data_IF_109392926238
#
_entry.id   IF_109392926238
#
_cell.length_a   1.000
_cell.length_b   1.000
_cell.length_c   1.000
_cell.angle_alpha   90.00
_cell.angle_beta   90.00
_cell.angle_gamma   90.00
#
_symmetry.space_group_name_H-M   'P 1'
#
loop_
_entity.id
_entity.type
_entity.pdbx_description
1 polymer ?
#
# COMPACT_ATOMS: atom_id res chain seq x y z
N UNK A 1 -15.56 17.02 13.96
CA UNK A 1 -15.04 15.72 13.38
C UNK A 1 -16.21 14.80 13.62
N UNK A 2 -17.37 14.50 13.04
CA UNK A 2 -18.20 13.82 13.38
C UNK A 2 -17.95 12.38 13.22
N UNK A 3 -19.04 11.27 14.10
CA UNK A 3 -18.75 9.98 14.25
C UNK A 3 -18.36 9.10 12.77
N UNK A 4 -19.23 9.48 11.85
CA UNK A 4 -18.72 8.78 10.63
C UNK A 4 -17.32 8.81 9.74
N UNK A 5 -17.54 10.21 9.92
CA UNK A 5 -16.04 10.42 9.35
C UNK A 5 -14.61 10.06 10.28
N UNK A 6 -14.42 9.89 11.52
CA UNK A 6 -13.95 9.32 12.41
C UNK A 6 -13.73 7.96 12.18
N UNK A 7 -14.88 6.85 12.40
CA UNK A 7 -14.85 5.49 11.85
C UNK A 7 -13.98 5.58 10.64
N UNK A 8 -14.45 6.26 9.45
CA UNK A 8 -13.45 5.84 8.39
C UNK A 8 -12.13 6.54 8.16
N UNK A 9 -11.29 7.44 9.08
CA UNK A 9 -10.42 7.36 9.25
C UNK A 9 -9.43 6.57 10.39
N UNK A 10 -10.39 5.65 11.27
CA UNK A 10 -10.17 4.57 11.70
C UNK A 10 -9.75 2.79 10.83
N UNK A 11 -10.80 3.05 10.28
CA UNK A 11 -10.88 1.84 9.20
C UNK A 11 -9.31 2.09 7.74
N UNK A 12 -9.42 3.46 7.56
CA UNK A 12 -8.14 3.37 6.57
C UNK A 12 -7.23 3.30 6.95
N UNK A 13 -6.66 4.01 8.86
CA UNK A 13 -5.45 3.47 9.51
C UNK A 13 -5.06 2.08 9.49
N UNK A 14 -6.32 1.02 9.72
CA UNK A 14 -6.32 -0.23 9.64
C UNK A 14 -5.53 -0.58 8.47
N UNK A 15 -6.27 -0.39 7.66
CA UNK A 15 -5.96 -0.95 6.45
C UNK A 15 -4.29 -0.66 5.68
N UNK A 16 -3.64 -0.13 6.35
CA UNK A 16 -1.75 0.62 6.18
C UNK A 16 -1.77 -0.94 7.20
N UNK A 17 -1.78 -1.02 8.24
CA UNK A 17 -1.45 -2.71 9.10
C UNK A 17 -1.83 -3.52 8.42
N UNK A 18 -3.06 -3.82 7.50
CA UNK A 18 -3.08 -4.79 6.79
C UNK A 18 -2.83 -4.79 5.92
N UNK A 19 -2.47 -4.32 5.10
CA UNK A 19 -1.50 -3.78 3.90
C UNK A 19 0.02 -4.64 4.01
N UNK A 20 0.55 -4.20 4.74
CA UNK A 20 2.06 -4.52 5.78
C UNK A 20 2.20 -6.11 5.93
N UNK A 21 0.56 -6.49 7.27
CA UNK A 21 0.57 -7.69 7.68
C UNK A 21 0.59 -9.10 6.41
N UNK A 22 -0.29 -8.63 5.37
CA UNK A 22 -0.36 -9.27 4.33
C UNK A 22 0.67 -9.80 3.54
N UNK A 23 0.97 -8.38 2.70
CA UNK A 23 2.55 -8.33 2.50
C UNK A 23 3.54 -9.52 3.42
N UNK A 24 3.72 -9.80 4.48
CA UNK A 24 4.97 -10.17 4.93
C UNK A 24 4.65 -11.57 4.77
N UNK A 25 3.26 -11.90 4.76
CA UNK A 25 2.65 -12.86 5.20
C UNK A 25 2.73 -13.90 3.50
N UNK A 26 2.81 -13.22 2.78
CA UNK A 26 2.39 -13.23 1.25
C UNK A 26 0.82 -14.27 1.12
N UNK A 27 -0.02 -13.57 1.91
CA UNK A 27 -1.12 -13.29 1.20
C UNK A 27 -1.85 -12.70 0.34
N UNK A 28 -1.39 -13.15 -0.54
CA UNK A 28 -2.20 -12.20 -1.50
C UNK A 28 -3.58 -12.27 -1.63
N UNK A 29 -3.94 -12.68 -1.61
CA UNK A 29 -5.45 -12.55 -1.50
C UNK A 29 -5.88 -11.66 -0.41
N UNK A 30 -5.54 -11.29 0.55
CA UNK A 30 -5.72 -10.54 1.53
C UNK A 30 -4.89 -9.44 0.86
N UNK A 31 -4.10 -9.17 0.45
CA UNK A 31 -3.75 -7.86 0.08
C UNK A 31 -4.55 -7.41 -1.47
N UNK A 32 -5.08 -8.21 -2.23
CA UNK A 32 -5.63 -7.78 -3.57
C UNK A 32 -7.55 -7.68 -3.20
N UNK A 33 -7.77 -8.33 -1.45
CA UNK A 33 -9.02 -7.60 -0.85
C UNK A 33 -9.33 -6.19 -0.69
N UNK A 34 -7.82 -5.66 -0.51
CA UNK A 34 -7.66 -4.25 -0.19
C UNK A 34 -8.09 -3.19 -1.25
N UNK A 35 -7.50 -4.09 -2.59
CA UNK A 35 -7.51 -3.12 -3.65
C UNK A 35 -8.58 -3.65 -4.03
N UNK A 36 -9.72 -1.96 -5.12
CA UNK A 36 -10.54 -2.52 -6.23
C UNK A 36 -10.56 -3.64 -6.87
N UNK A 37 -11.06 -3.62 -7.64
CA UNK A 37 -10.93 -4.98 -8.85
C UNK A 37 -10.26 -4.66 -9.98
N UNK A 38 -10.32 -3.04 -10.33
CA UNK A 38 -9.93 -2.34 -11.49
C UNK A 38 -8.84 -1.19 -10.84
N UNK A 39 -8.53 -1.67 -10.03
CA UNK A 39 -7.23 -1.07 -9.56
C UNK A 39 -6.23 -1.09 -10.19
N UNK A 40 -5.41 0.06 -9.65
CA UNK A 40 -3.91 0.76 -11.08
C UNK A 40 -3.21 0.65 -10.12
N UNK A 41 -1.89 0.01 -10.25
CA UNK A 41 -0.85 0.38 -9.49
C UNK A 41 0.42 0.29 -10.18
N UNK A 42 0.90 2.11 -10.00
CA UNK A 42 1.85 2.62 -10.54
C UNK A 42 3.15 2.11 -9.98
N UNK A 43 3.94 1.27 -10.15
CA UNK A 43 5.08 0.97 -9.60
C UNK A 43 6.55 1.42 -10.96
N UNK A 44 6.18 2.62 -11.36
CA UNK A 44 6.95 2.97 -12.57
C UNK A 44 8.61 3.70 -11.87
N UNK A 45 8.13 4.41 -11.18
CA UNK A 45 9.43 4.95 -10.48
C UNK A 45 10.43 3.93 -9.70
N UNK A 46 9.76 2.86 -9.72
CA UNK A 46 10.70 1.95 -9.10
C UNK A 46 10.99 0.95 -10.43
N UNK A 47 10.33 0.23 -10.93
CA UNK A 47 10.19 -0.87 -12.35
C UNK A 47 10.27 -0.45 -13.38
N UNK A 48 9.62 0.95 -13.74
CA UNK A 48 9.49 1.03 -14.74
C UNK A 48 7.96 0.54 -15.62
N UNK A 49 7.16 0.36 -14.24
CA UNK A 49 6.15 -0.69 -15.27
C UNK A 49 4.62 0.12 -14.23
N UNK A 50 3.75 -0.31 -14.99
CA UNK A 50 2.22 -0.25 -14.03
C UNK A 50 1.33 -1.69 -14.39
N UNK A 51 0.80 -1.79 -13.40
CA UNK A 51 -0.70 -2.79 -13.16
C UNK A 51 -1.15 -2.13 -12.95
N UNK A 52 -2.86 -3.11 -13.98
CA UNK A 52 -4.22 -2.85 -13.70
C UNK A 52 -5.01 -4.61 -13.61
N UNK A 53 -5.58 -4.31 -12.48
CA UNK A 53 -6.39 -4.80 -12.29
C UNK A 53 -5.85 -6.12 -10.93
N UNK A 54 -6.77 -7.19 -10.17
CA UNK A 54 -6.19 -7.91 -9.78
C UNK A 54 -5.42 -9.49 -10.39
N UNK A 55 -5.72 -9.00 -10.98
CA UNK A 55 -4.53 -10.36 -11.87
C UNK A 55 -2.95 -10.03 -12.37
N UNK A 56 -3.12 -8.78 -12.57
CA UNK A 56 -1.40 -8.16 -12.81
C UNK A 56 -1.19 -8.02 -11.78
N UNK A 57 -1.77 -7.53 -10.07
CA UNK A 57 -1.58 -6.69 -9.80
C UNK A 57 -0.69 -8.34 -8.53
N UNK A 58 -1.68 -8.99 -8.81
CA UNK A 58 -1.02 -10.78 -8.11
C UNK A 58 0.35 -10.63 -8.54
N UNK A 59 0.85 -10.83 -10.16
CA UNK A 59 1.69 -10.88 -11.02
C UNK A 59 2.32 -10.29 -10.48
N UNK A 60 2.52 -9.06 -10.43
CA UNK A 60 3.81 -7.92 -9.23
C UNK A 60 4.27 -8.63 -8.45
N UNK A 61 2.94 -9.01 -7.20
CA UNK A 61 2.94 -9.12 -5.66
C UNK A 61 3.93 -10.34 -5.48
N UNK A 62 4.02 -11.91 -6.45
CA UNK A 62 4.66 -12.99 -6.77
C UNK A 62 5.92 -12.67 -7.24
N UNK A 63 6.03 -11.89 -8.03
CA UNK A 63 7.87 -11.39 -8.36
C UNK A 63 8.52 -10.80 -8.08
N UNK A 64 8.02 -9.51 -7.14
CA UNK A 64 8.49 -9.16 -6.67
C UNK A 64 9.62 -9.70 -5.91
N UNK A 65 10.71 -9.25 -5.56
CA UNK A 65 11.88 -9.57 -4.07
C UNK A 65 11.55 -9.65 -3.04
N UNK A 66 12.23 -10.86 -2.57
CA UNK A 66 11.59 -11.27 -1.03
C UNK A 66 11.94 -9.96 -0.03
N UNK A 67 10.96 -9.51 0.64
CA UNK A 67 11.33 -8.12 1.40
C UNK A 67 10.71 -9.28 3.04
N UNK A 68 12.11 -8.82 4.01
CA UNK A 68 11.79 -9.24 5.42
C UNK A 68 10.86 -8.41 6.14
N UNK A 69 10.33 -7.66 5.75
CA UNK A 69 9.13 -7.00 6.66
C UNK A 69 8.95 -5.18 5.88
N UNK A 70 7.49 -5.34 5.80
CA UNK A 70 7.03 -3.77 5.74
C UNK A 70 6.78 -3.13 6.81
N UNK A 71 7.04 -2.03 6.82
CA UNK A 71 6.77 -0.92 8.53
C UNK A 71 6.18 0.04 7.70
N UNK A 72 4.73 0.40 7.89
CA UNK A 72 4.30 1.71 8.13
C UNK A 72 4.55 2.54 8.82
N UNK A 73 5.54 3.53 8.78
CA UNK A 73 5.95 3.99 10.17
C UNK A 73 5.25 5.12 10.57
N UNK A 74 4.33 5.49 9.26
CA UNK A 74 3.16 6.85 9.19
C UNK A 74 2.23 6.83 8.40
N UNK A 75 1.09 6.91 8.90
CA UNK A 75 -0.27 6.85 8.25
C UNK A 75 -1.03 7.96 8.11
N UNK A 76 -1.55 9.14 7.09
CA UNK A 76 -2.45 10.12 7.57
C UNK A 76 -3.35 9.84 6.18
N UNK A 77 -4.61 10.24 6.27
CA UNK A 77 -5.66 9.89 5.20
C UNK A 77 -6.18 11.30 5.26
N UNK A 78 -7.32 11.68 4.11
CA UNK A 78 -7.82 12.70 3.96
C UNK A 78 -9.37 12.31 3.31
N UNK A 79 -10.26 12.22 3.75
CA UNK A 79 -11.41 12.05 3.69
C UNK A 79 -12.18 13.44 2.68
N UNK A 80 -12.27 13.15 1.55
CA UNK A 80 -12.59 14.41 0.91
C UNK A 80 -14.14 14.31 0.37
N UNK A 81 -15.09 12.96 0.44
CA UNK A 81 -16.57 12.87 0.65
C UNK A 81 -16.74 11.82 1.23
N UNK A 82 -18.14 11.18 1.32
CA UNK A 82 -18.79 9.73 1.86
C UNK A 82 -18.27 8.26 1.12
N UNK A 83 -17.03 8.56 -0.34
CA UNK A 83 -17.14 7.81 -0.92
C UNK A 83 -15.56 7.74 -1.76
N UNK A 84 -14.82 8.84 -0.73
CA UNK A 84 -13.53 8.99 -1.38
C UNK A 84 -12.91 9.67 -0.48
N UNK A 85 -10.63 9.31 -0.54
CA UNK A 85 -10.23 9.00 0.57
C UNK A 85 -8.77 9.26 -0.44
N UNK A 86 -8.01 10.15 0.02
CA UNK A 86 -6.49 10.06 -0.28
C UNK A 86 -5.99 9.09 1.26
N UNK A 87 -4.52 8.41 0.92
CA UNK A 87 -3.78 7.72 2.40
C UNK A 87 -2.43 8.21 1.53
N UNK A 88 -1.77 8.84 2.63
CA UNK A 88 -0.48 8.48 2.10
C UNK A 88 0.68 7.48 3.63
N UNK A 89 1.54 6.64 3.28
CA UNK A 89 2.09 6.33 4.13
C UNK A 89 3.21 5.90 3.93
N UNK A 90 4.26 6.20 5.46
CA UNK A 90 5.75 6.71 5.42
C UNK A 90 5.83 4.83 5.27
N UNK A 91 6.66 4.14 4.85
CA UNK A 91 6.96 2.75 4.43
C UNK A 91 8.43 2.36 4.88
N UNK A 92 8.89 1.38 5.78
CA UNK A 92 10.27 1.04 5.67
C UNK A 92 9.74 -0.36 5.12
N UNK A 93 10.72 -0.36 4.32
CA UNK A 93 11.03 -2.20 3.94
C UNK A 93 12.66 -2.22 4.05
N UNK A 94 12.07 -3.63 4.70
CA UNK A 94 13.77 -4.36 5.14
C UNK A 94 14.33 -5.57 4.15
N UNK A 95 15.11 -5.54 3.52
CA UNK A 95 15.32 -7.07 2.48
C UNK A 95 16.90 -7.56 3.12
N UNK A 96 17.07 -8.52 3.20
CA UNK A 96 18.29 -8.55 3.49
C UNK A 96 19.31 -8.11 3.50
N UNK A 97 19.65 -7.70 2.44
CA UNK A 97 21.12 -6.91 2.73
C UNK A 97 20.60 -5.01 2.31
N UNK A 98 19.83 -4.86 2.52
CA UNK A 98 19.86 -2.92 2.26
C UNK A 98 18.34 -3.04 3.02
N UNK A 99 17.88 -1.48 3.36
CA UNK A 99 16.82 -0.95 3.85
C UNK A 99 16.38 -0.14 3.14
N UNK A 100 15.17 0.34 2.95
CA UNK A 100 14.23 1.57 1.56
C UNK A 100 13.25 2.15 2.28
N UNK A 101 13.43 3.41 2.39
CA UNK A 101 12.25 4.14 2.78
C UNK A 101 11.86 4.93 1.91
N UNK A 102 10.39 4.19 2.08
CA UNK A 102 9.87 4.22 0.51
C UNK A 102 8.21 5.14 1.16
N UNK A 103 7.41 6.26 0.13
CA UNK A 103 6.34 6.83 0.11
C UNK A 103 5.60 6.19 -0.87
N UNK A 104 4.37 5.51 -0.32
CA UNK A 104 3.42 5.15 -0.67
C UNK A 104 2.11 6.37 -0.67
N UNK A 105 1.51 6.27 -2.08
CA UNK A 105 0.33 7.19 -1.63
C UNK A 105 -0.93 5.96 -2.70
N UNK A 106 -1.82 6.18 -2.13
CA UNK A 106 -3.19 5.82 -2.03
C UNK A 106 -4.24 6.71 -2.31
N UNK A 107 -4.99 6.38 -3.66
CA UNK A 107 -6.33 6.69 -3.74
C UNK A 107 -7.54 6.01 -3.31
N UNK A 108 -8.54 6.15 -2.73
CA UNK A 108 -9.51 5.32 -2.02
C UNK A 108 -10.51 5.16 -2.49
N UNK A 109 -11.62 4.82 -2.97
CA UNK A 109 -12.83 4.86 -2.76
C UNK A 109 -13.87 4.04 -2.50
N UNK A 110 -14.75 4.50 -1.44
CA UNK A 110 -15.61 3.70 -0.52
C UNK A 110 -16.32 2.57 -1.83
N UNK A 111 -16.62 1.52 -1.58
CA UNK A 111 -17.72 0.28 -3.26
C UNK A 111 -18.40 -0.24 -1.76
N UNK A 112 -19.50 -0.23 -2.01
CA UNK A 112 -20.39 -1.23 -1.12
C UNK A 112 -20.51 -1.47 0.53
N UNK A 113 -19.78 0.23 0.86
CA UNK A 113 -19.30 -0.02 2.22
C UNK A 113 -18.50 -0.20 2.71
N UNK A 114 -17.31 -0.69 1.71
CA UNK A 114 -15.94 -0.79 2.15
C UNK A 114 -15.03 -0.31 1.34
N UNK A 115 -14.15 0.27 1.87
CA UNK A 115 -12.98 1.29 1.47
C UNK A 115 -12.02 0.28 0.70
N UNK A 116 -11.75 0.89 -0.40
CA UNK A 116 -10.88 0.07 -1.47
C UNK A 116 -9.90 0.74 -2.17
N UNK A 117 -8.64 -0.04 -2.06
CA UNK A 117 -7.62 0.70 -2.70
C UNK A 117 -8.03 1.21 -4.41
N UNK A 118 -7.86 2.38 -4.58
CA UNK A 118 -8.20 2.59 -6.48
C UNK A 118 -7.10 2.52 -7.39
N UNK A 119 -6.29 3.31 -6.64
CA UNK A 119 -4.80 4.19 -6.96
C UNK A 119 -3.70 3.98 -6.05
N UNK A 120 -2.59 2.71 -6.16
CA UNK A 120 -1.11 3.05 -5.43
C UNK A 120 0.05 2.83 -6.37
N UNK A 121 0.44 4.51 -5.94
CA UNK A 121 1.79 4.53 -6.42
C UNK A 121 3.03 4.53 -5.30
N UNK A 122 4.19 3.92 -5.48
CA UNK A 122 5.36 3.96 -4.49
C UNK A 122 6.49 4.97 -4.84
N UNK A 123 7.37 5.65 -4.30
CA UNK A 123 8.32 5.90 -4.49
C UNK A 123 9.47 6.27 -3.75
N UNK A 124 10.78 5.75 -4.32
CA UNK A 124 11.62 5.16 -2.79
C UNK A 124 12.38 6.26 -2.61
N UNK A 125 12.11 6.89 -1.16
CA UNK A 125 13.60 8.06 -1.09
C UNK A 125 14.89 7.97 -0.92
N UNK A 126 15.16 6.34 -0.33
CA UNK A 126 16.55 6.14 -0.14
C UNK A 126 16.50 5.33 0.58
N UNK A 127 18.19 4.48 0.46
CA UNK A 127 18.34 3.25 0.43
C UNK A 127 20.10 3.29 1.32
N UNK A 128 19.68 2.13 2.34
CA UNK A 128 20.60 2.09 3.39
C UNK A 128 21.46 0.56 3.53
N UNK A 129 22.55 0.05 2.27
CA UNK A 129 22.77 -0.80 2.56
C UNK A 129 23.58 -1.65 3.76
N UNK A 130 23.22 -2.57 3.92
CA UNK A 130 23.81 -3.23 5.23
C UNK A 130 24.89 -4.43 5.41
N UNK A 131 25.32 -4.65 4.18
CA UNK A 131 26.33 -5.07 3.68
C UNK A 131 27.30 -4.79 4.34
N UNK A 132 28.53 -5.72 4.94
CA UNK A 132 29.75 -5.23 5.26
C UNK A 132 30.51 -5.06 3.71
N UNK A 133 31.23 -3.62 4.18
CA UNK A 133 32.22 -3.21 2.85
C UNK A 133 32.99 -4.39 2.49
#
# INVERSE_FOLDING_TARGET
MNAELLADKLLLAEMGARYCDACDRKDWDAVLALFAKDAHLDASAVYGKTFDGHEQIREFLESAPDCLGHHATGFYSEVASDTRATGRLKMLTLFKRNTFTVDYDWDLNKVDGEWKISNQSFNILGKQDLSPA
#
